data_IF_116950649952
#
_entry.id   IF_116950649952
#
_cell.length_a   1.000
_cell.length_b   1.000
_cell.length_c   1.000
_cell.angle_alpha   90.00
_cell.angle_beta   90.00
_cell.angle_gamma   90.00
#
_symmetry.space_group_name_H-M   'P 1'
#
loop_
_entity.id
_entity.type
_entity.pdbx_description
1 polymer ?
#
# COMPACT_ATOMS: atom_id res chain seq x y z
N UNK A 1 17.40 38.66 21.16
CA UNK A 1 17.07 37.48 21.33
C UNK A 1 16.19 36.34 20.96
N UNK A 2 14.60 36.74 20.58
CA UNK A 2 13.84 35.88 20.82
C UNK A 2 13.70 35.34 18.78
N UNK A 3 14.45 35.78 18.19
CA UNK A 3 14.24 35.22 16.61
C UNK A 3 15.49 34.59 16.42
N UNK A 4 16.45 33.84 17.23
CA UNK A 4 17.43 33.19 16.59
C UNK A 4 16.93 31.70 17.21
N UNK A 5 16.49 31.59 18.58
CA UNK A 5 15.57 30.74 18.99
C UNK A 5 14.81 29.31 18.23
N UNK A 6 14.15 30.50 17.35
CA UNK A 6 13.27 30.11 16.92
C UNK A 6 13.97 29.06 15.66
N UNK A 7 14.95 29.65 15.07
CA UNK A 7 15.33 28.88 13.88
C UNK A 7 16.31 28.12 14.20
N UNK A 8 16.70 27.78 15.54
CA UNK A 8 17.91 26.88 16.40
C UNK A 8 17.04 25.18 16.72
N UNK A 9 15.68 25.89 16.78
CA UNK A 9 14.71 24.64 17.05
C UNK A 9 13.59 24.55 15.99
N UNK A 10 14.26 24.64 14.35
CA UNK A 10 13.29 23.85 13.23
C UNK A 10 14.67 23.27 13.12
N UNK A 11 16.00 23.47 13.33
CA UNK A 11 17.02 22.89 12.85
C UNK A 11 16.89 21.38 13.55
N UNK A 12 17.23 21.46 15.21
CA UNK A 12 17.35 20.40 15.54
C UNK A 12 16.42 18.93 16.50
N UNK A 13 15.85 19.43 15.23
CA UNK A 13 14.56 17.54 15.12
C UNK A 13 14.58 17.17 13.61
N UNK A 14 15.82 17.21 13.11
CA UNK A 14 16.20 15.81 12.03
C UNK A 14 17.23 15.12 12.38
N UNK A 15 16.70 13.57 13.74
CA UNK A 15 17.53 12.91 13.25
C UNK A 15 17.70 12.32 11.78
N UNK A 16 19.64 12.23 11.92
CA UNK A 16 19.72 12.09 10.77
C UNK A 16 18.97 10.58 10.33
N UNK A 17 18.41 10.72 9.33
CA UNK A 17 17.85 9.72 8.64
C UNK A 17 19.23 8.76 8.14
N UNK A 18 19.27 7.61 8.56
CA UNK A 18 20.34 6.82 8.09
C UNK A 18 20.88 6.93 6.99
N UNK A 19 22.09 7.00 6.31
CA UNK A 19 22.06 6.96 4.94
C UNK A 19 21.64 5.79 4.15
N UNK A 20 20.27 5.98 3.56
CA UNK A 20 19.62 4.86 3.09
C UNK A 20 20.34 4.79 1.80
N UNK A 21 21.15 3.31 1.38
CA UNK A 21 22.06 3.27 0.72
C UNK A 21 20.95 3.65 -0.71
N UNK A 22 21.28 3.86 -1.59
CA UNK A 22 20.69 4.12 -3.19
C UNK A 22 19.85 3.81 -3.66
N UNK A 23 18.70 3.80 -3.48
CA UNK A 23 17.84 2.89 -4.34
C UNK A 23 18.17 2.47 -5.73
N UNK A 24 18.72 1.22 -6.38
CA UNK A 24 18.27 0.82 -7.61
C UNK A 24 17.12 0.71 -7.83
N UNK A 25 16.36 0.66 -8.39
CA UNK A 25 15.18 0.34 -8.75
C UNK A 25 14.72 -1.22 -9.65
N UNK A 26 15.88 -1.33 -10.61
CA UNK A 26 16.40 -2.79 -11.37
C UNK A 26 16.78 -3.67 -10.50
N UNK A 27 17.26 -3.69 -9.09
CA UNK A 27 17.38 -4.20 -8.46
C UNK A 27 16.51 -5.07 -7.57
N UNK A 28 15.54 -3.43 -7.01
CA UNK A 28 14.21 -4.11 -6.72
C UNK A 28 13.17 -5.02 -7.65
N UNK A 29 13.42 -4.53 -8.60
CA UNK A 29 12.55 -5.64 -9.92
C UNK A 29 12.99 -6.94 -9.95
N UNK A 30 14.50 -7.12 -9.97
CA UNK A 30 14.89 -8.06 -10.24
C UNK A 30 14.88 -9.01 -9.12
N UNK A 31 14.87 -8.64 -7.68
CA UNK A 31 14.56 -9.01 -6.78
C UNK A 31 12.94 -9.63 -6.76
N UNK A 32 12.25 -9.23 -7.31
CA UNK A 32 10.87 -9.71 -6.79
C UNK A 32 10.48 -10.34 -7.94
N UNK A 33 11.12 -10.51 -9.36
CA UNK A 33 11.27 -12.22 -9.75
C UNK A 33 12.07 -13.14 -8.73
N UNK A 34 12.66 -12.90 -7.71
CA UNK A 34 13.44 -13.92 -7.18
C UNK A 34 12.25 -14.16 -6.28
N UNK A 35 11.55 -13.20 -5.68
CA UNK A 35 10.90 -13.39 -4.74
C UNK A 35 9.29 -14.26 -5.07
N UNK A 36 8.92 -13.68 -5.85
CA UNK A 36 7.91 -14.78 -7.18
C UNK A 36 8.12 -16.03 -6.84
N UNK A 37 9.62 -16.77 -7.48
CA UNK A 37 10.06 -18.33 -7.35
C UNK A 37 10.46 -18.41 -5.67
N UNK A 38 10.61 -17.90 -4.92
CA UNK A 38 10.61 -18.51 -3.65
C UNK A 38 9.00 -18.45 -2.92
N UNK A 39 8.43 -17.70 -3.63
CA UNK A 39 6.81 -18.00 -2.97
C UNK A 39 6.49 -19.30 -3.53
N UNK A 40 6.79 -19.73 -4.68
CA UNK A 40 6.42 -21.08 -5.86
C UNK A 40 6.93 -22.00 -4.58
N UNK A 41 8.63 -21.97 -4.59
CA UNK A 41 9.20 -23.07 -4.12
C UNK A 41 9.16 -23.46 -2.89
N UNK A 42 8.24 -22.23 -2.12
CA UNK A 42 7.54 -22.61 -0.39
C UNK A 42 6.30 -22.83 -0.64
N UNK A 43 5.51 -22.90 -1.75
CA UNK A 43 3.75 -23.76 -1.75
C UNK A 43 4.61 -25.15 -2.26
N UNK A 44 5.35 -25.66 -3.31
CA UNK A 44 6.07 -26.52 -3.86
C UNK A 44 6.88 -27.78 -2.58
N UNK A 45 6.88 -27.19 -1.13
CA UNK A 45 7.69 -27.42 0.04
C UNK A 45 9.32 -27.46 -0.29
N UNK A 46 9.53 -26.85 -1.56
CA UNK A 46 11.07 -26.74 -1.58
C UNK A 46 11.62 -25.73 -0.49
N UNK A 47 11.82 -26.14 0.68
CA UNK A 47 11.87 -24.52 1.48
C UNK A 47 13.45 -24.29 1.92
N UNK A 48 14.41 -25.14 0.87
CA UNK A 48 15.21 -24.65 1.48
C UNK A 48 15.54 -23.75 -0.07
N UNK A 49 15.25 -24.01 -0.95
CA UNK A 49 15.41 -23.00 -2.26
C UNK A 49 14.34 -21.77 -2.09
N UNK A 50 13.00 -21.70 -1.07
CA UNK A 50 12.71 -20.53 -0.93
C UNK A 50 13.63 -19.09 0.16
N UNK A 51 13.71 -20.24 1.19
CA UNK A 51 14.41 -19.50 1.91
C UNK A 51 15.74 -18.67 1.58
N UNK A 52 16.69 -19.31 0.43
CA UNK A 52 17.55 -18.77 -0.45
C UNK A 52 16.99 -17.96 -0.84
N UNK A 53 15.84 -17.93 -1.61
CA UNK A 53 15.52 -16.74 -2.21
C UNK A 53 14.75 -15.57 -1.54
N UNK A 54 14.18 -15.62 0.08
CA UNK A 54 14.36 -14.83 0.19
C UNK A 54 15.41 -14.08 0.87
N UNK A 55 16.16 -14.70 1.58
CA UNK A 55 17.19 -14.11 1.56
C UNK A 55 17.87 -13.28 0.68
N UNK A 56 18.27 -13.51 -0.19
CA UNK A 56 18.30 -13.28 -1.39
C UNK A 56 17.82 -11.58 -1.90
N UNK A 57 16.44 -11.78 -1.89
CA UNK A 57 15.26 -10.67 -2.10
C UNK A 57 15.68 -9.68 -0.85
N UNK A 58 16.22 -9.70 0.54
CA UNK A 58 15.95 -8.93 1.45
C UNK A 58 17.46 -7.71 1.31
N UNK A 59 18.58 -8.40 0.25
CA UNK A 59 19.11 -7.51 -0.16
C UNK A 59 19.16 -6.12 -0.93
N UNK A 60 18.04 -6.22 -1.20
CA UNK A 60 17.57 -4.88 -2.34
C UNK A 60 15.99 -4.43 -1.67
N UNK A 61 15.71 -5.35 -0.94
CA UNK A 61 13.96 -4.90 -0.60
C UNK A 61 14.05 -5.62 0.78
N UNK A 62 14.63 -4.88 2.30
CA UNK A 62 14.27 -5.35 3.39
C UNK A 62 13.25 -5.00 4.17
N UNK A 63 12.48 -6.09 3.99
CA UNK A 63 11.07 -6.14 4.88
C UNK A 63 10.84 -7.13 5.86
N UNK A 64 9.87 -6.55 7.09
CA UNK A 64 9.96 -7.57 8.35
C UNK A 64 8.65 -8.82 8.03
N UNK A 65 7.92 -8.72 6.88
CA UNK A 65 7.23 -9.53 6.20
C UNK A 65 7.65 -10.50 5.71
N UNK A 66 8.97 -10.17 4.51
CA UNK A 66 10.10 -11.00 3.82
C UNK A 66 10.48 -11.95 5.01
N UNK A 67 11.46 -10.93 5.81
CA UNK A 67 12.14 -11.75 7.30
C UNK A 67 10.99 -13.04 7.73
N UNK A 68 10.02 -12.97 8.21
CA UNK A 68 9.18 -13.52 8.73
C UNK A 68 8.83 -15.13 7.60
N UNK A 69 8.52 -14.84 6.13
CA UNK A 69 8.68 -15.93 5.59
C UNK A 69 9.93 -16.34 5.11
N UNK A 70 10.92 -15.93 5.68
CA UNK A 70 12.20 -16.67 5.67
C UNK A 70 12.38 -17.32 6.90
N UNK A 71 12.04 -17.19 8.08
CA UNK A 71 12.04 -17.49 8.91
C UNK A 71 11.24 -18.74 9.06
N UNK A 72 9.47 -18.47 8.45
CA UNK A 72 8.84 -20.17 8.23
C UNK A 72 9.34 -21.01 7.47
N UNK A 73 10.73 -20.79 6.20
CA UNK A 73 10.93 -21.66 5.81
C UNK A 73 12.31 -22.28 6.26
N UNK A 74 13.17 -21.51 7.03
CA UNK A 74 14.11 -22.06 7.96
C UNK A 74 13.47 -22.82 9.31
N UNK A 75 12.21 -22.20 9.82
CA UNK A 75 11.71 -23.65 10.62
C UNK A 75 11.35 -25.61 10.41
N UNK A 76 10.45 -24.96 8.78
CA UNK A 76 10.25 -26.03 8.13
C UNK A 76 11.81 -26.87 7.88
N UNK A 77 12.55 -26.07 8.17
CA UNK A 77 14.05 -27.20 7.78
C UNK A 77 14.60 -27.46 8.97
N UNK A 78 13.98 -26.89 10.48
CA UNK A 78 14.68 -27.06 11.46
C UNK A 78 16.03 -26.28 11.94
N UNK A 79 16.28 -25.50 11.44
CA UNK A 79 16.87 -24.27 11.28
C UNK A 79 16.91 -23.53 12.10
N UNK A 80 16.60 -23.88 13.39
CA UNK A 80 16.36 -22.39 14.45
C UNK A 80 16.73 -21.99 14.65
N UNK A 81 18.09 -21.85 14.79
CA UNK A 81 18.81 -20.52 15.37
C UNK A 81 19.07 -19.25 14.08
N UNK A 82 19.46 -20.07 12.69
CA UNK A 82 18.88 -19.27 11.50
C UNK A 82 17.17 -18.31 11.73
N UNK A 83 16.19 -18.98 11.66
CA UNK A 83 14.94 -18.73 12.14
C UNK A 83 15.10 -18.05 12.96
N UNK A 84 15.65 -17.57 14.31
CA UNK A 84 15.58 -16.52 15.35
C UNK A 84 16.26 -15.24 14.74
N UNK A 85 17.44 -15.87 13.95
CA UNK A 85 18.34 -14.67 13.83
C UNK A 85 17.47 -13.68 12.80
N UNK A 86 16.89 -14.35 11.95
CA UNK A 86 15.59 -13.78 10.60
C UNK A 86 14.57 -13.15 11.40
N UNK A 87 13.82 -13.89 12.87
CA UNK A 87 12.70 -13.18 13.30
C UNK A 87 13.56 -11.42 14.12
N UNK A 88 14.74 -11.77 14.92
CA UNK A 88 15.18 -10.77 15.24
C UNK A 88 15.44 -9.53 14.40
N UNK A 89 15.52 -9.75 13.16
CA UNK A 89 15.91 -8.90 11.65
C UNK A 89 14.66 -8.64 11.25
N UNK A 90 13.34 -8.98 11.51
CA UNK A 90 12.04 -8.44 11.58
C UNK A 90 11.76 -7.87 12.45
N UNK A 91 11.85 -7.79 13.45
CA UNK A 91 11.62 -6.87 14.67
C UNK A 91 12.78 -5.44 14.50
N UNK A 92 13.92 -5.43 13.97
CA UNK A 92 14.75 -4.40 13.40
C UNK A 92 14.20 -3.86 12.36
N UNK A 93 13.17 -4.38 11.60
CA UNK A 93 12.89 -3.77 10.36
C UNK A 93 10.90 -3.51 10.67
N UNK A 94 10.90 -3.37 12.18
CA UNK A 94 9.40 -2.77 12.62
C UNK A 94 8.62 -3.84 12.53
N UNK A 95 8.77 -4.94 12.49
CA UNK A 95 7.53 -6.27 12.99
C UNK A 95 7.17 -5.93 14.44
N UNK A 96 5.63 -5.40 14.78
CA UNK A 96 5.44 -5.29 15.42
C UNK A 96 3.45 -5.56 15.97
N UNK A 97 2.83 -7.24 15.66
CA UNK A 97 2.27 -7.43 15.56
C UNK A 97 2.96 -9.00 16.49
N UNK A 98 2.70 -8.93 17.77
CA UNK A 98 3.46 -10.60 18.51
C UNK A 98 2.37 -11.88 17.90
N UNK A 99 1.07 -11.60 17.58
CA UNK A 99 -0.03 -12.61 16.62
C UNK A 99 0.61 -12.94 15.37
N UNK A 100 1.13 -12.23 14.74
CA UNK A 100 2.16 -12.90 13.67
C UNK A 100 3.00 -14.16 14.01
N UNK A 101 3.25 -14.12 15.10
CA UNK A 101 4.54 -15.75 15.98
C UNK A 101 3.47 -16.41 16.47
N UNK A 102 2.92 -15.96 17.61
CA UNK A 102 2.17 -16.89 18.59
C UNK A 102 0.93 -17.35 17.95
N UNK A 103 0.57 -17.03 17.18
CA UNK A 103 -1.14 -17.70 16.12
C UNK A 103 -0.25 -18.42 15.59
N UNK A 104 1.07 -18.72 14.83
CA UNK A 104 1.53 -19.37 13.61
C UNK A 104 2.32 -20.96 14.44
N UNK A 105 1.36 -21.90 13.82
CA UNK A 105 2.40 -23.31 14.79
C UNK A 105 3.59 -23.47 14.24
N UNK A 106 4.46 -23.12 13.11
CA UNK A 106 5.50 -23.07 13.03
C UNK A 106 6.51 -22.76 13.81
N UNK A 107 6.26 -21.65 14.22
CA UNK A 107 7.15 -21.20 15.21
C UNK A 107 6.52 -21.42 16.45
N UNK A 108 6.09 -22.37 17.28
CA UNK A 108 6.06 -22.72 18.32
C UNK A 108 6.98 -23.58 19.11
N UNK A 109 7.86 -24.63 18.36
CA UNK A 109 8.94 -24.97 18.80
C UNK A 109 10.45 -23.73 19.30
N UNK A 110 10.16 -22.29 18.81
CA UNK A 110 11.10 -21.57 18.85
C UNK A 110 10.70 -20.99 20.56
N UNK A 111 9.28 -21.48 21.04
CA UNK A 111 9.45 -20.39 22.32
C UNK A 111 9.97 -20.71 23.32
N UNK A 112 10.48 -22.33 23.55
CA UNK A 112 11.67 -23.04 24.34
C UNK A 112 13.23 -22.08 24.29
N UNK A 113 13.29 -21.40 23.26
CA UNK A 113 14.84 -20.47 23.32
C UNK A 113 14.68 -19.75 23.99
N UNK A 114 16.17 -19.52 25.08
CA UNK A 114 16.34 -18.39 25.69
C UNK A 114 15.97 -16.79 25.27
N UNK A 115 16.04 -16.37 23.78
CA UNK A 115 15.99 -15.40 23.02
C UNK A 115 14.17 -14.82 23.14
N UNK A 116 13.45 -16.02 23.12
CA UNK A 116 12.09 -16.02 22.69
C UNK A 116 11.08 -15.05 23.68
N UNK A 117 11.18 -15.25 24.60
CA UNK A 117 10.75 -14.30 25.81
C UNK A 117 11.60 -12.49 25.04
N UNK A 118 12.60 -12.26 25.13
CA UNK A 118 13.22 -10.99 24.75
C UNK A 118 12.58 -10.88 23.07
N UNK A 119 12.70 -11.30 22.56
CA UNK A 119 12.21 -10.93 20.74
C UNK A 119 10.83 -10.93 20.61
N UNK A 120 9.60 -11.02 21.97
CA UNK A 120 8.03 -11.20 22.00
C UNK A 120 8.23 -9.89 23.16
N UNK A 121 9.15 -9.61 23.52
CA UNK A 121 8.93 -8.29 24.73
C UNK A 121 9.64 -6.59 23.74
N UNK A 122 10.10 -7.37 22.87
CA UNK A 122 10.67 -5.83 21.70
C UNK A 122 9.57 -5.99 20.44
N UNK A 123 8.72 -6.82 20.44
CA UNK A 123 7.73 -7.03 19.30
C UNK A 123 6.70 -6.19 19.93
N UNK A 124 5.99 -6.20 21.19
CA UNK A 124 5.24 -5.23 21.83
C UNK A 124 5.45 -3.98 22.03
N UNK A 125 7.51 -3.33 22.58
CA UNK A 125 8.00 -2.57 22.14
C UNK A 125 7.47 -1.93 21.21
N UNK A 126 7.56 -2.55 20.32
CA UNK A 126 7.20 -1.74 19.03
C UNK A 126 6.00 -1.70 18.51
N UNK A 127 5.09 -2.29 18.90
CA UNK A 127 3.70 -1.75 18.94
C UNK A 127 3.24 -0.82 19.78
N UNK A 128 3.39 -0.73 21.03
CA UNK A 128 3.55 0.46 21.48
C UNK A 128 4.23 1.55 21.00
N UNK A 129 5.23 1.53 20.25
CA UNK A 129 5.60 2.81 19.61
C UNK A 129 4.98 3.34 18.50
N UNK A 130 4.85 2.09 18.13
CA UNK A 130 4.05 2.39 16.94
C UNK A 130 2.43 3.13 17.10
N UNK A 131 1.62 2.28 17.60
CA UNK A 131 0.44 3.12 18.53
C UNK A 131 0.45 4.05 18.64
N UNK A 132 1.35 4.63 19.43
CA UNK A 132 2.02 6.10 20.53
C UNK A 132 1.72 7.24 19.29
N UNK A 133 2.93 6.39 18.19
CA UNK A 133 2.94 7.65 17.25
C UNK A 133 2.21 8.01 15.96
N UNK A 134 1.04 6.82 16.12
CA UNK A 134 0.15 6.70 14.91
C UNK A 134 -1.22 7.25 15.54
N UNK A 135 -1.90 7.14 17.04
CA UNK A 135 -3.18 7.19 17.66
C UNK A 135 -3.50 8.73 17.29
N UNK A 136 -3.11 9.78 16.99
CA UNK A 136 -3.34 10.76 16.89
C UNK A 136 -3.52 10.95 15.49
N UNK A 137 -5.17 11.30 14.73
CA UNK A 137 -4.87 11.62 13.51
C UNK A 137 -4.31 12.90 12.82
N UNK A 138 -3.80 13.80 13.52
CA UNK A 138 -2.99 15.09 13.48
C UNK A 138 -1.64 14.57 13.17
N UNK A 139 -1.28 13.46 13.38
CA UNK A 139 -0.04 13.04 13.49
C UNK A 139 0.36 12.26 12.28
N UNK A 140 -0.97 12.06 11.77
CA UNK A 140 -0.74 11.30 10.05
C UNK A 140 -0.09 12.34 9.42
N UNK A 141 0.79 12.16 8.19
CA UNK A 141 1.47 12.59 6.82
C UNK A 141 0.57 12.47 5.55
N UNK A 142 0.48 13.41 4.81
CA UNK A 142 0.01 13.32 3.71
C UNK A 142 1.32 13.39 2.97
N UNK A 143 2.25 11.78 2.27
CA UNK A 143 3.40 12.25 2.01
C UNK A 143 3.26 12.27 0.09
N UNK A 144 3.83 13.35 0.01
CA UNK A 144 3.73 13.68 -1.86
C UNK A 144 4.39 13.64 -2.61
N UNK A 145 5.75 13.85 -1.91
CA UNK A 145 6.96 14.00 -2.58
C UNK A 145 7.08 13.47 -4.01
N UNK A 146 6.74 12.58 -4.34
CA UNK A 146 6.97 11.54 -5.21
C UNK A 146 6.10 12.40 -6.54
N UNK A 147 5.31 12.72 -6.56
CA UNK A 147 4.12 13.66 -7.37
C UNK A 147 4.60 14.56 -8.14
N UNK A 148 5.44 15.44 -7.75
CA UNK A 148 5.97 16.07 -8.71
C UNK A 148 7.68 15.40 -9.18
N UNK A 149 8.26 14.60 -8.32
CA UNK A 149 9.07 13.94 -9.41
C UNK A 149 8.46 12.96 -10.50
N UNK A 150 7.42 12.82 -10.24
CA UNK A 150 6.96 12.00 -11.71
C UNK A 150 6.65 13.07 -12.71
N UNK A 151 5.88 13.91 -12.26
CA UNK A 151 6.48 15.04 -13.34
C UNK A 151 7.19 15.78 -14.17
N UNK A 152 8.05 15.88 -13.23
CA UNK A 152 9.42 16.47 -14.38
C UNK A 152 9.97 15.28 -15.03
N UNK A 153 10.20 13.77 -14.34
CA UNK A 153 10.53 13.07 -15.37
C UNK A 153 9.25 12.59 -16.65
N UNK A 154 8.01 13.32 -16.23
CA UNK A 154 7.28 12.84 -17.58
C UNK A 154 7.06 14.32 -18.66
N UNK A 155 7.30 15.45 -18.22
CA UNK A 155 8.31 15.85 -18.94
C UNK A 155 9.60 15.97 -19.60
N UNK A 156 10.37 15.62 -18.94
CA UNK A 156 11.89 15.65 -19.45
C UNK A 156 11.34 14.01 -20.62
N UNK A 157 10.74 13.16 -20.26
CA UNK A 157 10.44 12.14 -21.46
C UNK A 157 9.43 12.31 -22.41
N UNK A 158 9.17 13.52 -22.32
CA UNK A 158 8.26 13.96 -23.44
C UNK A 158 9.24 14.06 -24.90
N UNK A 159 10.89 14.68 -24.49
CA UNK A 159 11.60 14.83 -25.36
C UNK A 159 12.96 13.60 -25.64
N UNK A 160 12.64 12.56 -25.02
CA UNK A 160 12.94 11.35 -25.16
C UNK A 160 12.75 10.37 -26.59
N UNK A 161 13.66 10.18 -27.50
CA UNK A 161 13.65 9.64 -28.92
C UNK A 161 13.66 8.22 -28.81
N UNK A 162 14.03 7.50 -27.78
CA UNK A 162 13.78 6.37 -27.55
C UNK A 162 12.86 5.46 -26.19
N UNK A 163 12.39 4.48 -26.45
CA UNK A 163 11.78 3.99 -25.09
C UNK A 163 12.89 3.91 -24.18
N UNK A 164 14.18 3.56 -24.42
CA UNK A 164 15.16 3.11 -23.41
C UNK A 164 15.77 4.23 -22.62
N UNK A 165 15.74 5.47 -23.49
CA UNK A 165 16.11 7.07 -22.31
C UNK A 165 14.94 7.03 -21.63
N UNK A 166 13.48 7.21 -22.20
CA UNK A 166 12.42 7.56 -21.00
C UNK A 166 12.56 5.95 -19.90
N UNK A 167 12.76 4.98 -20.17
CA UNK A 167 12.91 4.24 -18.74
C UNK A 167 14.08 4.98 -18.23
N UNK A 168 15.34 5.00 -18.51
CA UNK A 168 16.24 5.58 -17.80
C UNK A 168 15.74 6.69 -17.14
N UNK A 169 15.22 8.16 -18.39
CA UNK A 169 14.28 9.30 -17.16
C UNK A 169 13.55 8.38 -15.89
N UNK A 170 12.19 8.07 -15.76
CA UNK A 170 11.83 7.75 -14.92
C UNK A 170 12.71 6.73 -13.87
N UNK A 171 13.51 5.71 -13.88
CA UNK A 171 14.65 5.21 -13.66
C UNK A 171 15.14 6.29 -12.60
N UNK A 172 15.87 6.89 -12.94
CA UNK A 172 16.61 8.04 -12.23
C UNK A 172 15.85 9.39 -11.11
N UNK A 173 14.42 9.81 -11.85
CA UNK A 173 14.12 10.66 -11.55
C UNK A 173 13.14 10.81 -10.74
N UNK A 174 12.31 9.32 -11.21
CA UNK A 174 10.80 9.24 -10.28
C UNK A 174 11.49 8.12 -9.48
N UNK A 175 11.74 6.97 -9.42
CA UNK A 175 11.92 5.74 -8.71
C UNK A 175 12.94 5.23 -7.68
N UNK A 176 14.26 5.68 -8.62
CA UNK A 176 15.06 5.83 -7.58
C UNK A 176 15.62 6.66 -6.09
N UNK A 177 15.33 7.83 -6.31
CA UNK A 177 15.12 9.14 -5.77
C UNK A 177 14.17 8.78 -5.10
N UNK A 178 12.92 7.81 -4.89
CA UNK A 178 11.34 7.37 -4.63
C UNK A 178 10.96 7.44 -3.20
N UNK A 179 10.39 7.76 -2.53
CA UNK A 179 10.11 7.50 -1.17
C UNK A 179 9.55 6.09 -0.48
N UNK A 180 10.08 5.75 0.13
CA UNK A 180 9.96 4.02 0.88
C UNK A 180 8.45 3.72 0.54
N UNK A 181 7.46 4.58 0.00
CA UNK A 181 6.41 4.35 -0.44
C UNK A 181 5.86 4.58 -1.26
N UNK A 182 6.78 4.84 -2.31
CA UNK A 182 6.81 4.83 -3.84
C UNK A 182 7.54 3.27 -3.97
N UNK A 183 8.60 3.13 -3.62
CA UNK A 183 9.19 1.49 -3.53
C UNK A 183 8.38 0.50 -3.48
N UNK A 184 7.42 0.68 -2.45
CA UNK A 184 6.17 -0.40 -1.75
C UNK A 184 5.35 -0.40 -3.50
N UNK A 185 4.86 0.57 -3.72
CA UNK A 185 3.62 0.31 -4.29
C UNK A 185 4.36 0.12 -5.85
N UNK A 186 5.73 0.62 -6.19
CA UNK A 186 6.56 -0.22 -7.41
C UNK A 186 6.53 -1.39 -6.85
N UNK A 187 6.64 -1.94 -5.96
CA UNK A 187 6.84 -3.88 -5.64
C UNK A 187 5.37 -4.02 -5.72
N UNK A 188 4.19 -3.40 -4.85
CA UNK A 188 3.30 -4.33 -5.15
C UNK A 188 2.20 -4.07 -5.97
N UNK A 189 2.69 -3.04 -7.05
CA UNK A 189 1.35 -2.53 -8.12
C UNK A 189 2.13 -2.18 -9.20
N UNK A 190 3.28 -1.52 -9.22
CA UNK A 190 3.71 -1.39 -11.10
C UNK A 190 5.06 -2.44 -11.34
N UNK A 191 5.69 -2.98 -10.94
CA UNK A 191 6.35 -4.22 -10.84
C UNK A 191 7.27 -4.17 -11.77
N UNK A 192 7.23 -3.09 -13.00
CA UNK A 192 8.41 -2.80 -13.94
C UNK A 192 8.51 -1.19 -14.15
N UNK A 193 9.35 -1.85 -14.60
CA UNK A 193 9.45 0.34 -15.32
C UNK A 193 8.92 0.04 -16.42
N UNK A 194 9.64 -0.98 -17.60
CA UNK A 194 9.31 -0.77 -19.22
C UNK A 194 7.51 -0.69 -19.18
N UNK A 195 7.39 -1.51 -18.56
CA UNK A 195 5.42 -1.59 -18.39
C UNK A 195 4.96 -0.45 -17.99
N UNK A 196 5.51 0.03 -16.61
CA UNK A 196 4.95 1.53 -16.65
C UNK A 196 5.13 2.52 -17.76
N UNK A 197 6.66 2.96 -18.19
CA UNK A 197 6.51 3.76 -19.50
C UNK A 197 5.92 2.99 -20.55
N UNK A 198 5.91 2.32 -21.14
CA UNK A 198 4.65 1.75 -22.04
C UNK A 198 3.47 2.12 -21.29
N UNK A 199 3.09 2.14 -20.40
CA UNK A 199 1.24 2.42 -20.27
C UNK A 199 1.28 3.72 -20.24
N UNK A 200 2.62 5.19 -19.85
CA UNK A 200 2.56 6.42 -19.75
C UNK A 200 2.66 6.67 -21.37
N UNK A 201 3.13 5.98 -21.79
CA UNK A 201 3.45 6.09 -23.00
C UNK A 201 2.15 6.06 -23.84
N UNK A 202 1.69 4.94 -23.76
CA UNK A 202 0.33 4.29 -24.70
C UNK A 202 -0.89 6.03 -24.21
N UNK A 203 -0.70 6.35 -22.87
CA UNK A 203 -2.12 6.74 -22.33
C UNK A 203 -1.46 8.22 -21.91
N UNK A 204 -0.69 8.70 -23.03
CA UNK A 204 -0.22 10.26 -21.98
C UNK A 204 -0.99 11.32 -22.16
N UNK A 205 -2.26 11.43 -22.98
CA UNK A 205 -3.17 12.62 -22.83
C UNK A 205 -3.97 12.20 -21.84
N UNK A 206 -4.34 11.43 -21.25
CA UNK A 206 -4.80 10.48 -19.87
C UNK A 206 -3.52 11.79 -18.43
N UNK A 207 -2.80 11.02 -18.51
CA UNK A 207 -1.57 11.60 -17.88
C UNK A 207 -1.67 13.19 -18.24
N UNK A 208 -1.43 13.85 -19.13
CA UNK A 208 -1.37 15.29 -19.54
C UNK A 208 -2.74 15.84 -18.53
N UNK A 209 -4.13 15.18 -18.48
CA UNK A 209 -5.01 15.46 -18.61
C UNK A 209 -5.68 15.15 -16.87
N UNK A 210 -5.04 14.46 -16.37
CA UNK A 210 -5.09 14.10 -14.91
C UNK A 210 -4.32 15.53 -14.09
N UNK A 211 -3.21 15.66 -14.30
CA UNK A 211 -1.97 16.66 -13.83
C UNK A 211 -3.09 18.27 -13.06
N UNK A 212 -3.78 18.64 -13.79
CA UNK A 212 -4.59 19.44 -12.88
C UNK A 212 -5.50 18.68 -12.18
N UNK A 213 -5.77 18.00 -11.82
CA UNK A 213 -6.74 17.23 -10.38
C UNK A 213 -5.48 16.76 -9.65
N UNK A 214 -4.42 16.48 -9.85
CA UNK A 214 -3.14 16.00 -8.79
C UNK A 214 -2.66 17.52 -8.39
N UNK A 215 -2.55 18.52 -9.08
CA UNK A 215 -2.40 19.99 -8.11
C UNK A 215 -3.08 19.96 -7.63
N UNK A 216 -4.32 19.81 -7.22
CA UNK A 216 -5.84 20.01 -5.93
C UNK A 216 -5.17 19.06 -5.30
N UNK A 217 -4.77 18.12 -5.30
CA UNK A 217 -4.60 17.40 -4.15
C UNK A 217 -4.44 17.85 -2.78
N UNK A 218 -3.99 19.00 -2.28
CA UNK A 218 -3.81 19.53 -1.67
C UNK A 218 -5.12 20.28 -0.90
N UNK A 219 -6.22 20.97 -1.44
CA UNK A 219 -7.68 20.96 -1.43
C UNK A 219 -8.06 19.65 -0.85
N UNK A 220 -7.86 18.93 -1.17
CA UNK A 220 -8.99 17.44 -0.23
C UNK A 220 -8.09 17.56 0.92
N UNK A 221 -6.96 17.71 1.79
CA UNK A 221 -6.29 17.43 2.77
C UNK A 221 -7.29 17.87 4.32
N UNK A 222 -8.34 18.87 4.26
CA UNK A 222 -8.81 19.53 5.35
C UNK A 222 -10.20 18.10 5.61
N UNK A 223 -10.72 17.84 3.96
CA UNK A 223 -11.72 16.92 4.19
C UNK A 223 -11.88 15.64 4.26
N UNK A 224 -10.20 15.26 4.37
CA UNK A 224 -9.28 13.81 5.23
C UNK A 224 -9.20 13.62 6.21
N UNK A 225 -8.39 14.88 6.68
CA UNK A 225 -8.59 15.29 7.98
C UNK A 225 -9.99 15.09 8.91
N UNK A 226 -11.13 15.20 8.47
CA UNK A 226 -12.06 15.78 8.91
C UNK A 226 -12.16 14.36 9.00
N UNK A 227 -12.42 13.48 8.37
CA UNK A 227 -12.97 11.87 8.06
C UNK A 227 -12.01 11.11 9.12
N UNK A 228 -10.74 11.45 9.12
CA UNK A 228 -10.14 10.88 10.06
C UNK A 228 -9.97 11.03 11.51
N UNK A 229 -10.76 12.10 11.81
CA UNK A 229 -10.98 12.30 13.11
C UNK A 229 -12.32 12.36 13.23
N UNK A 230 -13.21 11.56 12.66
CA UNK A 230 -14.62 11.43 12.50
C UNK A 230 -14.29 9.51 12.91
N UNK A 231 -13.76 9.04 12.31
CA UNK A 231 -13.25 7.71 12.05
C UNK A 231 -12.62 7.47 13.71
N UNK A 232 -11.58 8.30 14.72
CA UNK A 232 -11.36 8.12 15.82
C UNK A 232 -12.26 8.15 16.87
N UNK A 233 -13.21 9.52 16.32
CA UNK A 233 -14.48 9.42 17.00
C UNK A 233 -15.05 7.80 17.26
N UNK A 234 -15.85 7.30 16.22
CA UNK A 234 -16.03 5.74 15.74
C UNK A 234 -15.02 4.70 16.34
N UNK A 235 -13.82 4.93 16.15
CA UNK A 235 -13.12 4.29 16.84
C UNK A 235 -12.29 4.13 17.00
N UNK A 236 -11.99 4.68 18.69
CA UNK A 236 -10.97 5.52 19.12
C UNK A 236 -9.36 4.41 19.44
N UNK A 237 -9.20 2.97 18.81
CA UNK A 237 -8.58 2.62 18.59
C UNK A 237 -7.60 1.92 17.52
N UNK A 238 -8.00 2.73 16.79
CA UNK A 238 -7.34 3.16 15.35
C UNK A 238 -5.91 3.60 15.63
N UNK A 239 -4.98 2.95 14.75
CA UNK A 239 -3.88 3.68 14.39
C UNK A 239 -3.94 4.13 12.74
N UNK A 240 -3.17 5.54 12.60
CA UNK A 240 -3.66 6.44 11.68
C UNK A 240 -2.28 6.67 10.77
N UNK A 241 -1.97 5.44 10.32
CA UNK A 241 -0.66 5.58 9.34
C UNK A 241 -0.46 6.58 8.23
N UNK A 242 0.81 7.01 7.87
CA UNK A 242 0.37 7.90 6.83
C UNK A 242 -0.10 7.56 5.96
N UNK A 243 -0.21 8.36 4.51
CA UNK A 243 -0.74 8.00 3.32
C UNK A 243 0.15 8.84 2.33
N UNK A 244 0.61 7.91 1.54
CA UNK A 244 1.69 8.28 0.65
C UNK A 244 0.59 8.03 -1.02
N UNK A 245 0.77 9.34 -1.70
CA UNK A 245 0.39 9.56 -2.88
C UNK A 245 1.62 9.31 -4.16
N UNK A 246 0.90 8.80 -4.60
CA UNK A 246 2.18 8.16 -6.38
C UNK A 246 1.62 8.69 -7.37
N UNK A 247 2.28 8.46 -8.58
CA UNK A 247 1.61 8.27 -9.50
C UNK A 247 2.15 6.67 -10.18
N UNK A 248 1.13 6.07 -10.03
CA UNK A 248 1.50 4.37 -11.25
C UNK A 248 1.09 4.53 -12.25
N UNK A 249 0.69 3.03 -12.46
CA UNK A 249 0.46 2.59 -14.10
C UNK A 249 -0.99 1.94 -14.02
N UNK A 250 -2.02 2.81 -13.52
CA UNK A 250 -3.39 2.64 -13.12
C UNK A 250 -3.51 1.48 -12.81
N UNK A 251 -3.12 0.90 -11.57
CA UNK A 251 -3.08 -0.66 -11.42
C UNK A 251 -3.79 -0.37 -9.90
N UNK A 252 -3.74 0.34 -9.36
CA UNK A 252 -4.47 0.21 -7.69
C UNK A 252 -4.56 1.83 -7.45
N UNK A 253 -6.03 1.81 -6.65
CA UNK A 253 -6.52 3.10 -5.97
C UNK A 253 -5.95 3.10 -4.52
N UNK A 254 -5.47 2.15 -4.10
CA UNK A 254 -5.42 1.87 -2.81
C UNK A 254 -4.66 0.81 -2.44
N UNK A 255 -3.46 1.01 -2.16
CA UNK A 255 -2.86 -0.47 -1.53
C UNK A 255 -2.10 0.11 -0.07
N UNK A 256 -2.18 -1.11 1.01
CA UNK A 256 -1.32 -1.47 1.83
C UNK A 256 -0.04 -2.05 1.91
N UNK A 257 0.84 -1.42 2.79
CA UNK A 257 2.38 -1.73 2.95
C UNK A 257 2.84 -0.94 4.70
N UNK A 258 3.85 -1.13 4.63
CA UNK A 258 4.33 -1.34 6.04
C UNK A 258 4.93 0.27 6.47
N UNK A 259 4.39 1.12 5.48
CA UNK A 259 4.59 2.42 5.10
C UNK A 259 3.13 3.17 5.26
N UNK A 260 2.41 2.44 5.43
CA UNK A 260 0.74 2.80 5.45
C UNK A 260 0.14 2.94 4.27
N UNK A 261 -0.76 3.43 4.24
CA UNK A 261 -1.33 3.63 3.10
C UNK A 261 -0.85 4.23 1.68
N UNK A 262 -1.30 3.30 0.46
CA UNK A 262 -0.42 4.11 -1.15
C UNK A 262 -1.60 4.39 -2.02
N UNK A 263 -1.56 5.58 -2.50
CA UNK A 263 -2.89 5.68 -3.49
C UNK A 263 -2.24 6.02 -4.42
N UNK A 264 -2.76 5.58 -5.75
CA UNK A 264 -2.44 5.66 -7.48
C UNK A 264 -3.06 7.20 -7.47
N UNK A 265 -2.24 8.26 -7.02
CA UNK A 265 -3.33 9.25 -8.03
C UNK A 265 -3.93 9.21 -9.42
N UNK A 266 -3.23 8.75 -9.93
CA UNK A 266 -3.32 8.62 -11.32
C UNK A 266 -5.04 7.67 -11.64
N UNK A 267 -5.43 7.38 -10.51
CA UNK A 267 -6.53 6.54 -10.77
C UNK A 267 -8.20 8.38 -10.45
N UNK A 268 -7.40 9.43 -9.82
CA UNK A 268 -8.58 10.36 -10.08
C UNK A 268 -8.49 11.37 -10.84
N UNK A 269 -9.71 11.63 -11.43
CA UNK A 269 -9.74 12.30 -13.07
C UNK A 269 -10.50 13.48 -12.29
N UNK A 270 -10.76 14.72 -13.12
CA UNK A 270 -11.68 15.56 -13.58
C UNK A 270 -12.04 15.32 -14.38
N UNK A 271 -14.14 16.06 -14.79
CA UNK A 271 -14.61 15.66 -16.04
C UNK A 271 -13.87 16.14 -17.23
N UNK A 272 -13.09 16.74 -17.21
CA UNK A 272 -12.58 17.49 -18.79
C UNK A 272 -11.33 15.97 -18.71
N UNK A 273 -10.76 15.30 -17.95
CA UNK A 273 -9.66 14.68 -18.17
C UNK A 273 -10.25 13.56 -19.59
N UNK A 274 -9.19 13.43 -20.46
CA UNK A 274 -9.50 12.60 -22.05
C UNK A 274 -9.35 11.20 -21.33
N UNK A 275 -10.52 9.88 -21.76
CA UNK A 275 -10.18 8.95 -21.52
C UNK A 275 -10.50 7.96 -22.41
N UNK A 276 -10.34 8.45 -23.91
CA UNK A 276 -9.86 7.95 -24.82
C UNK A 276 -9.37 6.70 -25.50
N UNK A 277 -8.34 7.39 -25.35
CA UNK A 277 -6.66 6.45 -25.14
C UNK A 277 -7.57 5.44 -23.79
N UNK A 278 -7.68 5.19 -23.07
CA UNK A 278 -7.89 4.05 -22.05
C UNK A 278 -8.78 2.71 -22.57
N UNK A 279 -8.20 1.63 -22.35
CA UNK A 279 -8.92 0.75 -22.40
C UNK A 279 -9.87 0.92 -21.68
N UNK A 280 -10.93 -0.57 -21.74
CA UNK A 280 -11.96 -0.54 -20.97
C UNK A 280 -11.81 -0.76 -19.50
N UNK A 281 -10.62 -1.62 -18.94
CA UNK A 281 -10.37 -1.80 -18.04
C UNK A 281 -9.98 -0.69 -17.11
N UNK A 282 -8.88 -0.34 -18.06
CA UNK A 282 -8.34 1.39 -16.69
C UNK A 282 -9.28 2.45 -16.99
N UNK A 283 -10.05 2.47 -17.80
CA UNK A 283 -11.56 2.91 -17.76
C UNK A 283 -12.20 3.27 -16.09
N UNK A 284 -12.47 1.59 -15.69
CA UNK A 284 -13.11 1.27 -14.64
C UNK A 284 -11.99 1.91 -13.19
N UNK A 285 -11.19 2.08 -13.19
CA UNK A 285 -10.58 2.60 -12.74
C UNK A 285 -10.20 4.46 -12.36
N UNK A 286 -11.06 4.80 -13.35
CA UNK A 286 -11.05 5.85 -13.25
C UNK A 286 -11.77 6.49 -12.18
N UNK A 287 -11.87 7.31 -11.55
CA UNK A 287 -12.90 7.94 -10.43
C UNK A 287 -13.05 9.90 -10.35
N UNK A 288 -13.64 10.10 -10.10
CA UNK A 288 -13.90 11.63 -10.19
C UNK A 288 -12.83 11.93 -8.80
N UNK A 289 -12.19 12.64 -8.98
CA UNK A 289 -11.01 13.29 -7.97
C UNK A 289 -12.33 13.65 -6.45
N UNK A 290 -13.29 14.19 -7.08
CA UNK A 290 -14.32 14.86 -5.83
C UNK A 290 -14.27 13.86 -5.16
N UNK A 291 -13.93 12.57 -4.93
CA UNK A 291 -14.21 11.27 -4.49
C UNK A 291 -12.90 10.68 -3.81
N UNK A 292 -11.96 11.69 -3.78
CA UNK A 292 -10.36 11.09 -3.13
C UNK A 292 -10.43 10.83 -1.75
N UNK A 293 -11.50 11.64 -1.06
CA UNK A 293 -11.50 12.11 0.58
C UNK A 293 -12.24 10.41 1.13
N UNK A 294 -13.46 10.10 0.06
CA UNK A 294 -14.21 9.01 0.46
C UNK A 294 -13.20 7.66 0.12
N UNK A 295 -12.18 7.94 -0.90
CA UNK A 295 -11.75 6.76 -1.58
C UNK A 295 -10.38 6.57 -0.19
N UNK A 296 -10.31 7.55 -0.05
CA UNK A 296 -8.96 7.38 1.08
C UNK A 296 -9.89 6.85 2.62
N UNK A 297 -10.83 7.17 2.85
CA UNK A 297 -11.48 6.54 4.11
C UNK A 297 -11.71 5.20 3.79
N UNK A 298 -11.99 4.98 3.07
CA UNK A 298 -12.78 3.66 2.41
C UNK A 298 -10.95 2.66 2.82
N UNK A 299 -9.97 3.15 1.85
CA UNK A 299 -8.98 2.22 1.75
C UNK A 299 -8.01 2.22 2.97
N UNK A 300 -8.53 3.00 3.80
CA UNK A 300 -7.95 2.99 5.08
C UNK A 300 -8.69 1.95 6.11
N UNK A 301 -10.10 2.10 5.51
CA UNK A 301 -11.08 0.84 6.34
C UNK A 301 -10.66 -0.37 6.39
N UNK A 302 -10.06 -0.91 4.86
CA UNK A 302 -9.44 -2.23 4.83
C UNK A 302 -7.98 -2.87 6.06
N UNK A 303 -7.63 -1.73 6.71
CA UNK A 303 -6.57 -1.80 7.45
C UNK A 303 -7.06 -2.28 8.89
N UNK A 304 -8.61 -1.88 9.02
CA UNK A 304 -9.10 -1.84 10.35
C UNK A 304 -9.89 -3.51 10.33
N UNK A 305 -9.82 -3.93 9.25
CA UNK A 305 -10.97 -5.31 8.92
C UNK A 305 -10.32 -6.59 8.84
N UNK A 306 -9.81 -7.16 9.73
CA UNK A 306 -9.13 -8.67 9.75
C UNK A 306 -10.00 -9.46 8.51
N UNK A 307 -9.06 -9.70 7.54
CA UNK A 307 -9.14 -10.62 6.67
C UNK A 307 -9.33 -12.12 7.26
N UNK A 308 -10.41 -12.47 8.01
CA UNK A 308 -10.51 -13.78 8.38
C UNK A 308 -11.93 -14.70 7.89
N UNK A 309 -12.36 -16.29 7.79
CA UNK A 309 -12.85 -16.35 7.24
C UNK A 309 -13.01 -17.05 6.02
N UNK A 310 -13.63 -18.11 5.03
CA UNK A 310 -14.19 -18.58 4.23
C UNK A 310 -14.07 -17.43 2.71
N UNK A 311 -13.48 -17.91 1.90
CA UNK A 311 -13.38 -16.88 0.62
C UNK A 311 -14.41 -16.91 -0.03
N UNK A 312 -15.97 -16.80 0.41
CA UNK A 312 -17.03 -16.43 -0.24
C UNK A 312 -17.46 -15.26 -0.06
N UNK A 313 -19.02 -15.42 -0.91
CA UNK A 313 -19.14 -13.49 -1.58
C UNK A 313 -19.39 -13.13 -0.41
N UNK A 314 -20.63 -13.66 0.39
CA UNK A 314 -20.83 -12.85 1.65
C UNK A 314 -19.46 -12.11 2.27
N UNK A 315 -18.66 -12.58 2.24
CA UNK A 315 -17.38 -11.89 3.42
C UNK A 315 -16.81 -10.82 2.52
N UNK A 316 -16.84 -11.18 1.28
CA UNK A 316 -16.25 -10.04 0.09
C UNK A 316 -17.36 -9.12 0.13
N UNK A 317 -18.72 -9.08 -0.42
CA UNK A 317 -19.32 -8.42 0.02
C UNK A 317 -19.51 -7.25 1.51
N UNK A 318 -19.63 -7.86 2.42
CA UNK A 318 -19.25 -7.22 3.54
C UNK A 318 -17.94 -6.35 3.88
N UNK A 319 -16.89 -6.85 2.83
CA UNK A 319 -15.48 -6.42 3.32
C UNK A 319 -15.76 -5.24 2.64
N UNK A 320 -15.63 -5.51 1.02
CA UNK A 320 -16.07 -3.99 0.28
C UNK A 320 -17.09 -2.82 0.58
N UNK A 321 -18.47 -3.09 0.97
CA UNK A 321 -19.53 -2.67 1.55
C UNK A 321 -19.03 -2.12 2.84
N UNK A 322 -18.54 -2.67 3.54
CA UNK A 322 -18.18 -1.90 5.16
C UNK A 322 -17.30 -1.22 4.90
N UNK A 323 -16.29 -1.08 4.31
CA UNK A 323 -15.52 0.33 3.95
C UNK A 323 -16.20 1.42 3.08
N UNK A 324 -16.82 1.20 2.37
CA UNK A 324 -18.00 2.11 1.67
C UNK A 324 -19.13 2.81 3.37
N UNK A 325 -19.35 1.89 3.40
CA UNK A 325 -20.18 1.99 4.63
C UNK A 325 -19.73 2.94 5.81
N UNK A 326 -18.18 2.81 6.42
CA UNK A 326 -17.49 2.87 7.49
C UNK A 326 -16.81 4.86 6.59
N UNK A 327 -16.65 4.63 5.50
CA UNK A 327 -16.34 5.92 4.79
C UNK A 327 -17.71 6.96 5.08
N UNK A 328 -18.46 6.53 4.28
CA UNK A 328 -19.93 7.15 4.63
C UNK A 328 -20.17 7.67 6.28
N UNK A 329 -19.94 6.84 7.17
CA UNK A 329 -19.99 7.48 8.21
C UNK A 329 -19.73 8.59 8.75
N UNK A 330 -18.31 8.66 8.15
CA UNK A 330 -17.10 9.53 9.08
C UNK A 330 -17.38 10.25 7.92
N UNK A 331 -17.78 10.69 6.45
CA UNK A 331 -17.79 11.68 5.61
C UNK A 331 -19.46 12.83 5.50
N UNK A 332 -20.04 11.55 5.69
CA UNK A 332 -21.25 11.97 5.34
C UNK A 332 -21.58 11.08 3.44
N UNK A 333 -22.92 10.94 3.40
CA UNK A 333 -22.84 10.54 2.00
C UNK A 333 -22.69 11.34 1.07
N UNK A 334 -21.83 10.54 -0.23
CA UNK A 334 -21.12 11.04 -1.47
C UNK A 334 -22.38 11.36 -2.56
N UNK A 335 -21.96 12.72 -3.12
CA UNK A 335 -22.66 12.58 -4.44
C UNK A 335 -21.73 13.13 -5.45
N UNK A 336 -21.34 12.63 -6.37
CA UNK A 336 -22.72 11.51 -7.77
C UNK A 336 -22.25 10.07 -7.19
N UNK A 337 -23.65 9.32 -7.22
CA UNK A 337 -24.20 8.40 -7.49
C UNK A 337 -22.94 7.84 -7.93
N UNK A 338 -22.48 6.97 -7.55
CA UNK A 338 -21.30 5.88 -8.41
C UNK A 338 -22.26 5.20 -9.55
N UNK A 339 -21.96 5.14 -10.58
CA UNK A 339 -23.43 4.26 -11.63
C UNK A 339 -23.35 3.26 -11.01
N UNK A 340 -23.03 2.08 -9.98
CA UNK A 340 -23.49 0.76 -9.54
C UNK A 340 -24.56 1.41 -8.13
N UNK A 341 -24.24 2.84 -7.23
CA UNK A 341 -25.15 2.86 -6.37
C UNK A 341 -26.55 2.80 -7.11
N UNK A 342 -26.64 4.08 -8.20
CA UNK A 342 -27.77 4.13 -9.27
C UNK A 342 -28.56 2.89 -9.60
N UNK A 343 -27.72 2.56 -10.15
CA UNK A 343 -28.05 0.90 -10.68
C UNK A 343 -28.59 -0.03 -9.63
N UNK A 344 -27.91 -0.42 -8.39
CA UNK A 344 -28.13 -1.04 -7.41
C UNK A 344 -29.34 -0.46 -6.37
N UNK A 345 -29.33 0.43 -6.38
CA UNK A 345 -31.10 0.95 -5.79
C UNK A 345 -32.09 0.96 -6.58
N UNK A 346 -32.03 0.92 -7.80
CA UNK A 346 -32.97 1.00 -9.01
C UNK A 346 -33.52 -0.83 -9.10
N UNK A 347 -32.49 -1.47 -8.90
CA UNK A 347 -32.44 -2.69 -9.07
C UNK A 347 -32.95 -3.88 -7.67
N UNK A 348 -32.75 -3.19 -6.54
CA UNK A 348 -32.42 -3.88 -5.07
C UNK A 348 -32.79 -5.57 -4.97
N UNK A 349 -34.21 -5.33 -5.23
CA UNK A 349 -35.08 -6.88 -5.15
C UNK A 349 -34.67 -7.74 -6.07
N UNK A 350 -34.08 -7.57 -7.00
CA UNK A 350 -33.61 -8.77 -8.22
C UNK A 350 -32.37 -8.86 -7.60
N UNK A 351 -31.75 -7.60 -7.69
CA UNK A 351 -30.35 -8.12 -6.80
C UNK A 351 -29.91 -8.96 -5.42
N UNK A 352 -30.56 -8.89 -4.58
CA UNK A 352 -31.00 -9.12 -3.30
C UNK A 352 -30.99 -10.55 -3.25
N UNK A 353 -32.30 -10.79 -4.52
CA UNK A 353 -33.30 -12.28 -4.71
C UNK A 353 -31.77 -13.24 -5.50
N UNK A 354 -30.82 -12.63 -6.36
CA UNK A 354 -29.55 -13.60 -6.99
C UNK A 354 -28.55 -13.37 -5.86
N UNK A 355 -27.99 -12.28 -4.95
CA UNK A 355 -27.40 -12.43 -3.90
C UNK A 355 -27.30 -13.69 -2.99
N UNK A 356 -28.87 -13.61 -2.56
CA UNK A 356 -29.13 -14.76 -1.30
C UNK A 356 -28.52 -16.37 -2.13
N UNK A 357 -29.02 -16.28 -3.71
CA UNK A 357 -28.52 -17.68 -4.19
C UNK A 357 -26.79 -17.95 -3.89
N UNK A 358 -26.17 -16.97 -4.37
CA UNK A 358 -24.97 -16.83 -4.43
C UNK A 358 -23.95 -16.97 -3.37
N UNK A 359 -24.33 -15.84 -2.18
CA UNK A 359 -23.67 -15.83 -1.20
C UNK A 359 -23.06 -16.38 -0.31
N UNK A 360 -23.11 -17.69 -0.28
CA UNK A 360 -22.11 -18.41 -0.10
C UNK A 360 -21.59 -19.44 -0.45
N UNK A 361 -21.47 -19.17 -1.62
CA UNK A 361 -20.53 -19.48 -3.06
C UNK A 361 -19.17 -19.11 -3.00
N UNK A 362 -18.09 -19.47 -3.55
CA UNK A 362 -16.72 -19.04 -3.79
C UNK A 362 -16.79 -18.00 -4.93
N UNK A 363 -17.52 -18.05 -5.98
CA UNK A 363 -17.63 -17.24 -7.31
C UNK A 363 -18.16 -15.57 -6.88
N UNK A 364 -17.32 -14.92 -7.34
CA UNK A 364 -17.28 -13.21 -6.70
C UNK A 364 -17.32 -12.98 -7.97
N UNK A 365 -17.30 -13.33 -9.12
CA UNK A 365 -16.69 -12.42 -10.62
C UNK A 365 -17.99 -11.72 -11.15
N UNK A 366 -19.57 -11.69 -11.34
CA UNK A 366 -20.28 -11.44 -11.26
C UNK A 366 -20.71 -10.04 -9.97
N UNK A 367 -20.51 -10.16 -8.94
CA UNK A 367 -20.40 -9.43 -7.61
C UNK A 367 -19.13 -8.06 -7.53
N UNK A 368 -17.75 -8.52 -7.73
CA UNK A 368 -16.87 -7.97 -6.86
C UNK A 368 -15.86 -7.51 -8.47
N UNK A 369 -15.76 -6.79 -8.41
CA UNK A 369 -14.57 -6.19 -9.63
C UNK A 369 -13.36 -5.75 -9.03
#
# INVERSE_FOLDING_TARGET
MRWVVFWMVMVAGLIPQPLVASVDINQIEAAREVYLRAEEAYKNQQFADAAGGYQSVLIHYPKAAIQLKLARSLCQLQDWESALKSLESAVQLGLHDPQDLLDEPVFRPLSKWPQWATLIAEIEGNLADHQARYRDPASLQMVTADVPRFWKAFDRAKFAKTQAERITIYQMEYFNPGSPGLIDFFWKKIHRVDLFVETVDQDRAYYEGIRPGADQLTSHYQTIQKGFNALKALLPDTVFNDVTFVIGRISSSGTVSDQGMLLGLETFVLPETPLHELTPGRRMAARPLALLAHSVLHEFTHQLQHQAGSAILLRAALFEGGADFVAELALGPWDPAKHYQVFGLAHEPEIWQQFQADMLGTDTSRWIA
#
